data_IF_413517962420
#
_entry.id   IF_413517962420
#
_cell.length_a   1.000
_cell.length_b   1.000
_cell.length_c   1.000
_cell.angle_alpha   90.00
_cell.angle_beta   90.00
_cell.angle_gamma   90.00
#
_symmetry.space_group_name_H-M   'P 1'
#
loop_
_entity.id
_entity.type
_entity.pdbx_description
1 polymer ?
#
# COMPACT_ATOMS: atom_id res chain seq x y z
N UNK A 1 27.43 -3.76 -13.32
CA UNK A 1 25.69 -4.47 -13.66
C UNK A 1 24.96 -3.17 -13.10
N UNK A 2 24.23 -2.23 -13.48
CA UNK A 2 23.17 -1.03 -12.84
C UNK A 2 22.36 -2.25 -11.85
N UNK A 3 22.88 -1.24 -10.20
CA UNK A 3 21.84 -1.91 -9.27
C UNK A 3 20.41 -1.38 -9.74
N UNK A 4 19.17 -2.46 -9.17
CA UNK A 4 17.75 -2.09 -9.23
C UNK A 4 18.00 -0.96 -8.55
N UNK A 5 17.14 0.51 -8.87
CA UNK A 5 16.68 0.62 -7.86
C UNK A 5 15.25 0.18 -6.88
N UNK A 6 15.53 0.45 -5.71
CA UNK A 6 14.78 0.49 -4.78
C UNK A 6 14.23 1.32 -4.17
N UNK A 7 12.62 1.38 -3.97
CA UNK A 7 11.71 2.69 -2.72
C UNK A 7 11.14 2.01 -2.04
N UNK A 8 11.23 2.36 -0.51
CA UNK A 8 10.87 1.73 0.51
C UNK A 8 9.93 2.33 1.20
N UNK A 9 8.97 2.28 1.22
CA UNK A 9 7.49 3.37 1.61
C UNK A 9 7.28 2.76 3.17
N UNK A 10 7.29 3.08 4.26
CA UNK A 10 6.87 2.90 5.51
C UNK A 10 5.44 3.12 5.38
N UNK A 11 4.63 2.02 5.83
CA UNK A 11 2.93 2.41 5.75
C UNK A 11 2.59 4.11 7.00
N UNK A 12 3.86 4.13 7.60
CA UNK A 12 3.53 5.33 8.94
C UNK A 12 3.94 6.74 7.90
N UNK A 13 4.82 6.58 7.04
CA UNK A 13 5.53 7.79 6.26
C UNK A 13 4.01 8.06 5.33
N UNK A 14 3.14 7.39 5.11
CA UNK A 14 1.71 8.26 4.73
C UNK A 14 1.28 9.46 5.47
N UNK A 15 1.52 10.50 5.39
CA UNK A 15 1.47 12.06 6.21
C UNK A 15 -0.04 12.59 5.70
N UNK A 16 -0.48 12.34 5.09
CA UNK A 16 -2.51 12.32 4.64
C UNK A 16 -3.10 11.20 4.82
N UNK A 17 -3.57 10.89 5.98
CA UNK A 17 -4.06 9.12 6.30
C UNK A 17 -5.64 9.19 5.93
N UNK A 18 -6.20 10.08 5.63
CA UNK A 18 -7.54 10.12 5.47
C UNK A 18 -8.66 9.44 6.59
N UNK A 19 -9.29 8.51 5.96
CA UNK A 19 -9.94 7.34 6.89
C UNK A 19 -8.94 6.43 7.45
N UNK A 20 -7.92 6.09 6.90
CA UNK A 20 -6.89 5.18 7.73
C UNK A 20 -6.25 5.58 8.88
N UNK A 21 -6.05 4.54 9.86
CA UNK A 21 -5.24 4.51 10.95
C UNK A 21 -4.09 3.89 11.43
N UNK A 22 -2.89 4.32 11.99
CA UNK A 22 -1.94 3.48 12.14
C UNK A 22 -2.72 2.85 13.50
N UNK A 23 -2.14 1.55 13.40
CA UNK A 23 -1.32 0.43 14.21
C UNK A 23 -0.16 -0.23 14.74
N UNK A 24 0.06 -0.55 15.88
CA UNK A 24 1.29 -1.21 16.15
C UNK A 24 1.03 -2.62 16.10
N UNK A 25 0.11 -3.24 16.83
CA UNK A 25 -0.63 -4.46 17.30
C UNK A 25 0.48 -5.89 16.74
N UNK A 26 1.17 -5.09 15.29
CA UNK A 26 2.01 -6.32 14.68
C UNK A 26 3.52 -6.10 14.62
N UNK A 27 4.01 -5.00 15.64
CA UNK A 27 5.48 -4.40 15.09
C UNK A 27 6.24 -5.27 15.05
N UNK A 28 6.33 -6.49 16.18
CA UNK A 28 6.86 -7.52 16.88
C UNK A 28 6.87 -8.56 15.20
N UNK A 29 6.15 -8.78 14.44
CA UNK A 29 6.27 -9.25 13.71
C UNK A 29 6.86 -8.63 12.05
N UNK A 30 6.36 -7.34 11.88
CA UNK A 30 5.96 -6.16 10.74
C UNK A 30 7.71 -5.80 10.78
N UNK A 31 8.08 -5.37 11.91
CA UNK A 31 9.61 -4.98 12.15
C UNK A 31 9.03 -3.06 12.28
N UNK A 32 7.73 -2.77 11.83
CA UNK A 32 7.16 -1.10 11.49
C UNK A 32 5.97 -1.21 11.69
N UNK A 33 4.76 -0.06 11.74
CA UNK A 33 3.59 -0.10 12.02
C UNK A 33 2.99 -0.49 10.54
N UNK A 34 1.59 -0.35 10.24
CA UNK A 34 0.63 -0.43 9.30
C UNK A 34 -0.48 0.42 9.25
N UNK A 35 -1.22 0.58 8.47
CA UNK A 35 -2.32 1.26 8.41
C UNK A 35 -3.60 0.58 8.20
N UNK A 36 -4.92 0.71 8.72
CA UNK A 36 -5.69 -0.31 8.82
C UNK A 36 -7.22 0.82 8.93
N UNK A 37 -7.94 0.03 7.88
CA UNK A 37 -9.49 0.77 8.12
C UNK A 37 -10.28 0.07 8.95
N UNK A 38 -10.49 0.46 9.50
CA UNK A 38 -11.16 -0.63 10.84
C UNK A 38 -12.47 0.27 11.50
N UNK A 39 -13.03 0.89 11.37
CA UNK A 39 -14.08 1.74 11.70
C UNK A 39 -15.54 0.91 11.92
N UNK A 40 -15.73 0.79 10.24
CA UNK A 40 -16.72 -0.10 9.56
C UNK A 40 -16.38 -1.02 8.58
N UNK A 41 -16.68 -2.46 8.72
CA UNK A 41 -15.89 -3.43 8.16
C UNK A 41 -17.11 -3.41 6.89
N UNK A 42 -16.24 -3.34 6.11
CA UNK A 42 -16.44 -2.87 3.91
C UNK A 42 -17.09 -1.91 4.11
N UNK A 43 -17.07 -0.71 4.93
CA UNK A 43 -17.36 0.84 4.18
C UNK A 43 -16.03 1.38 3.76
N UNK A 44 -15.60 2.11 2.81
CA UNK A 44 -14.74 2.85 1.85
C UNK A 44 -14.41 3.73 3.22
N UNK A 45 -12.88 3.73 3.29
CA UNK A 45 -12.57 5.53 3.57
C UNK A 45 -11.99 6.17 2.78
N UNK A 46 -11.75 7.24 3.24
CA UNK A 46 -10.70 8.27 2.13
C UNK A 46 -9.56 7.71 2.41
N UNK A 47 -9.25 7.89 1.26
CA UNK A 47 -7.75 7.39 0.51
C UNK A 47 -6.60 7.93 1.48
N UNK A 48 -5.29 6.82 1.81
CA UNK A 48 -4.51 8.01 2.17
C UNK A 48 -3.49 7.92 0.99
N UNK A 49 -2.35 9.17 1.70
CA UNK A 49 -1.52 9.40 0.14
C UNK A 49 0.00 9.84 0.93
N UNK A 50 0.53 9.31 0.34
CA UNK A 50 2.18 9.75 0.27
C UNK A 50 3.04 9.98 -1.16
N UNK A 51 3.59 10.77 -0.62
CA UNK A 51 4.62 11.55 -1.99
C UNK A 51 5.64 10.83 -1.50
N UNK A 52 6.49 10.07 -3.10
CA UNK A 52 7.75 10.21 -2.90
C UNK A 52 8.69 10.47 -4.25
N UNK A 53 10.03 10.22 -3.97
CA UNK A 53 10.97 10.87 -5.04
C UNK A 53 11.06 9.49 -6.09
N UNK A 54 10.78 9.47 -7.31
CA UNK A 54 11.42 8.62 -7.98
C UNK A 54 12.55 9.08 -8.94
N UNK A 55 14.14 8.54 -8.68
CA UNK A 55 14.83 9.09 -9.13
C UNK A 55 15.25 8.77 -10.54
N UNK A 56 14.87 7.72 -11.19
CA UNK A 56 14.97 7.50 -12.61
C UNK A 56 13.88 7.56 -13.13
N UNK A 57 13.37 7.74 -14.80
CA UNK A 57 11.93 7.52 -15.40
C UNK A 57 12.20 5.76 -15.52
N UNK A 58 11.61 4.62 -15.86
CA UNK A 58 11.25 3.53 -15.14
C UNK A 58 10.15 3.08 -15.29
N UNK A 59 10.31 1.20 -15.22
CA UNK A 59 8.91 0.77 -15.23
C UNK A 59 8.62 -0.24 -14.03
N UNK A 60 8.24 0.44 -12.56
CA UNK A 60 8.48 0.08 -11.56
C UNK A 60 7.36 -0.90 -11.28
N UNK A 61 8.02 -1.89 -10.15
CA UNK A 61 6.66 -3.12 -10.07
C UNK A 61 6.63 -2.46 -8.72
N UNK A 62 4.99 -2.62 -8.40
CA UNK A 62 4.86 -2.21 -6.86
C UNK A 62 4.41 -3.14 -6.07
N UNK A 63 5.22 -3.67 -5.17
CA UNK A 63 4.80 -4.51 -4.03
C UNK A 63 4.44 -4.35 -2.60
N UNK A 64 3.10 -4.72 -1.89
CA UNK A 64 2.55 -4.41 -0.83
C UNK A 64 2.59 -5.35 0.15
N UNK A 65 2.98 -5.02 1.50
CA UNK A 65 2.70 -6.37 2.47
C UNK A 65 1.60 -6.03 3.04
N UNK A 66 0.47 -6.61 2.96
CA UNK A 66 -0.66 -6.43 3.40
C UNK A 66 -1.33 -7.41 4.48
N UNK A 67 -2.46 -7.70 4.75
CA UNK A 67 -3.19 -9.00 5.25
C UNK A 67 -4.68 -8.65 5.51
N UNK A 68 -5.54 -9.56 5.34
CA UNK A 68 -6.77 -10.29 5.12
C UNK A 68 -6.78 -10.10 6.66
N UNK A 69 -7.45 -9.49 7.44
CA UNK A 69 -7.78 -9.03 8.69
C UNK A 69 -9.00 -10.23 9.21
N UNK A 70 -9.65 -10.66 8.19
CA UNK A 70 -11.15 -10.88 8.32
C UNK A 70 -11.13 -11.67 6.85
N UNK A 71 -10.86 -13.04 7.06
CA UNK A 71 -10.74 -13.88 5.80
C UNK A 71 -12.28 -13.82 5.05
N UNK A 72 -13.03 -14.26 5.53
CA UNK A 72 -14.60 -14.71 5.39
C UNK A 72 -15.15 -13.74 4.60
N UNK A 73 -15.07 -12.44 4.78
CA UNK A 73 -15.25 -10.90 4.23
C UNK A 73 -14.63 -10.16 3.27
N UNK A 74 -12.89 -10.51 3.48
CA UNK A 74 -12.14 -9.47 3.43
C UNK A 74 -12.84 -7.78 3.06
N UNK A 75 -13.08 -7.29 4.48
CA UNK A 75 -13.71 -5.74 4.33
C UNK A 75 -12.68 -4.72 4.16
N UNK A 76 -11.72 -5.22 4.09
CA UNK A 76 -10.08 -4.32 4.11
C UNK A 76 -9.51 -4.33 2.94
N UNK A 77 -10.30 -4.65 1.52
CA UNK A 77 -9.67 -4.48 0.26
C UNK A 77 -9.88 -2.94 -0.53
N UNK A 78 -8.22 -3.17 -0.97
CA UNK A 78 -8.11 -1.69 -1.06
C UNK A 78 -7.10 -2.17 -2.76
N UNK A 79 -7.05 -0.77 -3.09
CA UNK A 79 -6.04 -1.01 -4.69
C UNK A 79 -4.95 0.45 -4.58
N UNK A 80 -4.24 -0.24 -5.10
CA UNK A 80 -2.76 1.40 -5.16
C UNK A 80 -3.49 2.29 -6.28
N UNK A 81 -3.45 3.27 -6.08
CA UNK A 81 -3.26 4.62 -7.27
C UNK A 81 -2.07 5.30 -7.39
N UNK A 82 -1.59 5.66 -8.72
CA UNK A 82 -0.29 6.31 -8.68
C UNK A 82 -0.60 8.06 -9.59
N UNK A 83 -0.49 8.80 -8.94
CA UNK A 83 -0.75 10.01 -9.37
C UNK A 83 -1.89 10.32 -10.02
N UNK A 84 -3.58 9.59 -8.96
CA UNK A 84 -4.44 9.39 -9.23
C UNK A 84 -4.76 8.74 -10.20
N UNK A 85 -3.68 8.32 -10.81
CA UNK A 85 -4.65 7.32 -12.26
C UNK A 85 -4.14 5.74 -11.62
N UNK A 86 -4.57 4.38 -12.62
CA UNK A 86 -4.36 3.79 -12.24
C UNK A 86 -5.36 2.62 -11.43
N UNK A 87 -5.99 1.88 -11.44
CA UNK A 87 -6.93 0.78 -10.56
C UNK A 87 -5.94 -0.25 -10.69
N UNK A 88 -5.33 -0.88 -10.05
CA UNK A 88 -4.21 -1.99 -9.88
C UNK A 88 -4.96 -3.27 -9.33
N UNK A 89 -4.45 -3.87 -9.04
CA UNK A 89 -5.05 -5.59 -8.84
C UNK A 89 -5.48 -5.03 -7.07
N UNK A 90 -6.82 -5.31 -7.14
CA UNK A 90 -7.77 -5.10 -5.20
C UNK A 90 -6.40 -6.59 -4.58
N UNK A 91 -6.05 -5.98 -3.36
CA UNK A 91 -5.28 -6.17 -2.44
C UNK A 91 -6.04 -6.55 -1.13
N UNK A 92 -5.72 -7.20 0.00
CA UNK A 92 -6.19 -7.38 1.24
C UNK A 92 -7.27 -8.31 1.28
N UNK A 93 -7.46 -9.05 -0.12
CA UNK A 93 -8.19 -10.38 0.00
C UNK A 93 -7.73 -11.40 0.10
N UNK A 94 -6.96 -11.57 0.24
CA UNK A 94 -6.05 -13.07 -0.07
C UNK A 94 -6.50 -13.97 1.43
N UNK A 95 -7.05 -15.46 0.81
CA UNK A 95 -7.51 -16.28 1.91
C UNK A 95 -6.43 -16.66 2.34
N UNK A 96 -6.03 -15.78 3.55
CA UNK A 96 -4.68 -16.11 4.12
C UNK A 96 -4.62 -15.13 5.52
N UNK A 97 -4.53 -14.87 6.90
CA UNK A 97 -4.64 -13.54 7.87
C UNK A 97 -3.02 -13.92 8.37
N UNK A 98 -1.82 -14.52 7.59
CA UNK A 98 -0.50 -13.87 7.65
C UNK A 98 -0.44 -12.61 6.64
N UNK A 99 0.77 -11.68 7.12
CA UNK A 99 1.04 -10.93 6.54
C UNK A 99 1.94 -11.76 5.21
N UNK A 100 1.48 -11.15 4.00
CA UNK A 100 2.25 -11.15 3.01
C UNK A 100 2.25 -10.54 1.89
N UNK A 101 3.47 -10.33 1.01
CA UNK A 101 3.76 -10.14 0.03
C UNK A 101 2.85 -10.08 -1.74
N UNK A 102 2.39 -8.77 -1.95
CA UNK A 102 1.44 -9.19 -2.95
C UNK A 102 1.54 -8.12 -4.31
N UNK A 103 1.72 -8.20 -4.89
CA UNK A 103 1.71 -7.06 -6.36
C UNK A 103 1.12 -6.84 -6.92
N UNK A 104 0.77 -5.30 -6.62
CA UNK A 104 -0.40 -4.44 -7.01
C UNK A 104 -0.33 -3.76 -8.43
N UNK A 105 0.87 -3.99 -9.04
CA UNK A 105 1.26 -3.81 -10.32
C UNK A 105 1.98 -3.59 -11.12
N UNK A 106 2.88 -2.84 -12.53
CA UNK A 106 3.34 -2.67 -13.10
C UNK A 106 3.49 -1.61 -13.56
N UNK A 107 4.21 -0.13 -13.30
CA UNK A 107 3.72 1.21 -13.87
C UNK A 107 4.69 1.98 -14.10
N UNK A 108 4.41 2.19 -15.51
CA UNK A 108 5.75 3.44 -15.84
C UNK A 108 5.58 4.72 -15.08
N UNK A 109 6.68 5.12 -14.02
CA UNK A 109 6.75 6.56 -13.71
C UNK A 109 7.81 7.37 -13.68
N UNK A 110 7.76 8.55 -14.30
CA UNK A 110 8.80 9.34 -14.30
C UNK A 110 9.45 9.96 -13.17
N UNK A 111 10.79 10.35 -13.75
CA UNK A 111 11.52 10.76 -12.90
C UNK A 111 11.26 11.70 -11.85
N UNK A 112 10.96 12.24 -10.94
CA UNK A 112 10.74 13.40 -9.74
C UNK A 112 9.60 12.52 -8.53
N UNK A 113 8.35 13.63 -8.36
CA UNK A 113 7.47 13.54 -7.49
C UNK A 113 6.11 12.78 -7.83
N UNK A 114 5.65 11.65 -7.15
CA UNK A 114 4.82 10.51 -7.16
C UNK A 114 4.28 10.49 -6.02
N UNK A 115 3.04 10.75 -6.21
CA UNK A 115 1.83 10.63 -5.54
C UNK A 115 1.23 9.10 -5.52
N UNK A 116 1.14 8.43 -4.11
CA UNK A 116 0.76 7.08 -4.43
C UNK A 116 -0.44 7.05 -3.38
N UNK A 117 -1.36 6.27 -3.87
CA UNK A 117 -2.70 6.45 -2.62
C UNK A 117 -3.45 4.98 -2.41
N UNK A 118 -4.24 4.80 -1.54
CA UNK A 118 -4.81 3.64 -1.46
C UNK A 118 -6.16 3.41 -1.48
#
# INVERSE_FOLDING_TARGET
MNKPVEIWIDALDFNEKGGWKEDTQYVHLMGSGYLIAADEPGVPVEDALVQVDIPQKDNYRIWVRDRNWMRQYSPGKFTIRVNNDGNGKVLGEMPSDNWIWEISGDYTLDEGKCTISL
#
